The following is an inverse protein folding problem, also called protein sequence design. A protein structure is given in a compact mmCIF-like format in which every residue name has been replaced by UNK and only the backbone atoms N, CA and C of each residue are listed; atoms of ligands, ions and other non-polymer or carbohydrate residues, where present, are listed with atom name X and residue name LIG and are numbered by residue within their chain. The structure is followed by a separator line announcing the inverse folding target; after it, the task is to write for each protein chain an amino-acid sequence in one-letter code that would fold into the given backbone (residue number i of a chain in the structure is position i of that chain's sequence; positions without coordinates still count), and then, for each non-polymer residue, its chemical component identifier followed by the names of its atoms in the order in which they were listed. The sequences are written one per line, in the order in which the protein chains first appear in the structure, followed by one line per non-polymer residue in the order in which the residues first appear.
data_IF_012272298563
#
_entry.id   IF_012272298563
#
_cell.length_a   1.000
_cell.length_b   1.000
_cell.length_c   1.000
_cell.angle_alpha   90.00
_cell.angle_beta   90.00
_cell.angle_gamma   90.00
#
_symmetry.space_group_name_H-M   'P 1'
#
loop_
_entity.id
_entity.type
_entity.pdbx_description
1 polymer ?
#
# COMPACT_ATOMS: atom_id res chain seq x y z
N UNK A 1 -0.53 -1.49 9.30
CA UNK A 1 -0.31 -2.78 9.11
C UNK A 1 -0.70 -3.69 10.62
N UNK A 2 -1.76 -4.82 10.66
CA UNK A 2 -2.14 -5.08 11.55
C UNK A 2 -1.66 -6.75 12.19
N UNK A 3 -1.47 -7.04 13.28
CA UNK A 3 -0.87 -8.63 13.65
C UNK A 3 -2.35 -9.22 14.19
N UNK A 4 -2.47 -10.31 13.55
CA UNK A 4 -3.96 -10.86 13.55
C UNK A 4 -3.82 -12.33 13.82
N UNK A 5 -4.69 -13.16 13.89
CA UNK A 5 -5.22 -14.85 14.18
C UNK A 5 -6.24 -14.74 12.70
N UNK A 6 -5.62 -15.52 11.57
CA UNK A 6 -6.49 -15.76 9.99
C UNK A 6 -6.65 -16.90 10.54
N UNK A 7 -8.34 -17.36 9.69
CA UNK A 7 -7.82 -18.50 9.32
C UNK A 7 -8.80 -18.63 8.21
N UNK A 8 -8.23 -19.44 7.24
CA UNK A 8 -8.42 -20.22 5.72
C UNK A 8 -9.30 -21.14 5.85
N UNK A 9 -10.26 -21.67 5.18
CA UNK A 9 -11.08 -22.41 4.64
C UNK A 9 -11.02 -23.06 3.16
N UNK A 10 -10.15 -24.27 3.30
CA UNK A 10 -10.00 -24.84 2.13
C UNK A 10 -11.28 -26.21 1.54
N UNK A 11 -11.65 -26.52 0.49
CA UNK A 11 -12.29 -27.84 0.53
C UNK A 11 -11.28 -28.72 -0.32
N UNK A 12 -10.58 -29.85 0.40
CA UNK A 12 -10.24 -30.90 -0.21
C UNK A 12 -10.58 -32.30 -0.24
N UNK A 13 -11.01 -32.60 -1.56
CA UNK A 13 -11.85 -33.80 -1.38
C UNK A 13 -12.76 -34.07 -0.81
N UNK A 14 -13.15 -32.75 -0.99
CA UNK A 14 -14.89 -32.66 -0.18
C UNK A 14 -14.90 -32.70 1.11
N UNK A 15 -13.46 -32.41 1.76
CA UNK A 15 -13.51 -32.18 3.17
C UNK A 15 -13.69 -30.72 3.50
N UNK A 16 -13.48 -29.82 4.50
CA UNK A 16 -13.03 -28.90 4.93
C UNK A 16 -12.18 -28.75 6.14
N UNK A 17 -11.30 -27.74 5.59
CA UNK A 17 -10.23 -28.15 5.97
C UNK A 17 -9.67 -26.93 6.65
N UNK A 18 -9.42 -26.56 7.96
CA UNK A 18 -9.50 -24.73 8.51
C UNK A 18 -7.98 -24.81 8.83
N UNK A 19 -7.14 -23.73 8.34
CA UNK A 19 -5.57 -23.34 8.69
C UNK A 19 -5.71 -22.27 9.18
N UNK A 20 -5.40 -22.41 10.24
CA UNK A 20 -4.94 -21.11 10.84
C UNK A 20 -3.64 -20.72 11.54
N UNK A 21 -3.64 -19.49 11.25
CA UNK A 21 -1.97 -18.78 11.36
C UNK A 21 -2.31 -18.08 12.16
N UNK A 22 -1.65 -17.88 13.38
CA UNK A 22 -1.33 -17.16 14.56
C UNK A 22 -0.02 -16.08 14.23
N UNK A 23 -0.16 -14.96 14.51
CA UNK A 23 0.76 -13.81 13.97
C UNK A 23 0.99 -13.44 12.54
N UNK A 24 -0.14 -14.20 11.60
CA UNK A 24 -0.37 -13.13 10.45
C UNK A 24 -0.11 -11.45 10.58
N UNK A 25 0.34 -11.16 9.36
CA UNK A 25 0.01 -9.74 8.80
C UNK A 25 -0.49 -9.85 7.85
N UNK A 26 -1.86 -9.10 8.58
CA UNK A 26 -2.81 -8.38 7.69
C UNK A 26 -2.84 -7.91 7.60
N UNK A 27 -2.41 -7.28 5.86
CA UNK A 27 -3.05 -6.12 4.83
C UNK A 27 -4.69 -6.69 4.62
N UNK A 28 -5.04 -5.93 4.86
CA UNK A 28 -6.35 -6.31 4.42
C UNK A 28 -6.68 -5.66 2.73
N UNK A 29 -7.41 -5.98 2.36
CA UNK A 29 -7.48 -5.44 0.76
C UNK A 29 -8.71 -4.41 0.50
N UNK A 30 -7.47 -3.33 1.49
CA UNK A 30 -8.14 -1.94 0.28
C UNK A 30 -7.48 -2.07 -1.14
N UNK A 31 -8.83 -1.60 -1.09
CA UNK A 31 -8.69 -0.96 -3.03
C UNK A 31 -7.54 -0.01 -3.26
N UNK A 32 -7.07 0.64 -2.49
CA UNK A 32 -6.03 1.16 -2.31
C UNK A 32 -4.85 1.30 -0.84
N UNK A 33 -3.60 0.78 -1.03
CA UNK A 33 -2.55 1.29 0.02
C UNK A 33 -2.71 2.69 0.57
N UNK A 34 -3.30 3.44 1.56
CA UNK A 34 -2.66 4.25 1.95
C UNK A 34 -1.27 4.91 2.16
N UNK A 35 -0.77 5.65 1.28
CA UNK A 35 0.84 5.61 2.39
C UNK A 35 1.00 7.49 3.06
N UNK A 36 1.41 6.94 4.08
CA UNK A 36 1.74 8.47 4.99
C UNK A 36 2.64 8.90 4.31
N UNK A 37 2.39 10.52 3.66
CA UNK A 37 3.62 11.45 3.01
C UNK A 37 4.74 11.17 4.11
N UNK A 38 4.24 11.78 5.81
CA UNK A 38 5.56 11.41 6.81
C UNK A 38 6.19 10.43 6.82
N UNK A 39 5.84 9.00 6.03
CA UNK A 39 6.64 8.04 6.44
C UNK A 39 7.29 8.37 4.58
N UNK A 40 6.98 8.66 3.82
CA UNK A 40 7.68 9.00 2.17
C UNK A 40 8.79 10.53 2.65
N UNK A 41 8.55 11.26 3.69
CA UNK A 41 9.73 12.29 3.82
C UNK A 41 10.68 11.38 5.36
N UNK A 42 10.28 10.47 5.90
CA UNK A 42 11.28 10.16 6.59
C UNK A 42 12.02 8.84 6.00
N UNK A 43 11.62 8.05 4.77
CA UNK A 43 12.38 8.08 3.64
C UNK A 43 13.84 8.73 3.15
N UNK A 44 13.49 10.11 3.20
CA UNK A 44 13.97 10.86 2.73
C UNK A 44 13.20 11.15 0.82
N UNK A 45 12.06 10.45 1.17
CA UNK A 45 11.41 10.98 -0.88
C UNK A 45 10.71 12.14 -0.38
N UNK A 46 10.93 12.76 -1.59
CA UNK A 46 9.91 14.24 -1.75
C UNK A 46 9.26 13.99 -2.74
N UNK A 47 7.84 14.16 -2.09
CA UNK A 47 6.41 14.33 -2.12
C UNK A 47 6.06 15.83 -3.27
N UNK A 48 6.39 16.42 -4.20
CA UNK A 48 5.52 17.37 -5.02
C UNK A 48 4.29 17.37 -5.60
N UNK A 49 3.55 18.16 -4.85
CA UNK A 49 2.07 17.98 -5.24
C UNK A 49 1.62 19.27 -6.36
N UNK A 50 0.87 19.36 -7.60
CA UNK A 50 0.13 20.43 -8.22
C UNK A 50 -0.59 19.83 -9.82
N UNK A 51 -1.27 20.75 -9.87
CA UNK A 51 -1.85 20.84 -11.14
C UNK A 51 -2.62 19.73 -11.25
N UNK A 52 -2.81 19.09 -10.20
CA UNK A 52 -3.86 17.35 -10.13
C UNK A 52 -3.40 16.15 -9.90
N UNK A 53 -2.04 15.94 -10.13
CA UNK A 53 -0.86 14.92 -9.78
C UNK A 53 -0.24 15.69 -8.78
N UNK A 54 0.60 14.08 -8.42
CA UNK A 54 1.85 13.71 -7.53
C UNK A 54 3.04 13.54 -8.00
N UNK A 55 4.16 14.26 -7.93
CA UNK A 55 5.33 13.26 -8.19
C UNK A 55 6.33 13.04 -6.92
N UNK A 56 6.83 11.84 -7.02
CA UNK A 56 7.91 11.42 -5.79
C UNK A 56 8.85 10.93 -6.24
N UNK A 57 10.10 11.55 -5.53
CA UNK A 57 11.38 11.38 -5.85
C UNK A 57 12.12 11.25 -4.34
N UNK A 58 13.32 10.24 -5.38
CA UNK A 58 13.91 9.79 -4.50
C UNK A 58 14.99 10.90 -4.16
N UNK A 59 15.25 11.92 -2.56
CA UNK A 59 15.85 12.89 -2.36
C UNK A 59 15.78 14.22 -2.88
N UNK A 60 15.93 15.14 -2.93
CA UNK A 60 15.84 16.91 -3.59
C UNK A 60 16.28 16.62 -5.11
N UNK A 61 16.88 16.26 -5.44
CA UNK A 61 16.94 16.39 -6.99
C UNK A 61 16.91 14.75 -7.11
N UNK A 62 16.54 13.92 -6.53
CA UNK A 62 16.91 12.30 -7.45
C UNK A 62 15.83 12.39 -8.39
N UNK A 63 15.59 10.79 -8.47
CA UNK A 63 14.89 9.95 -9.51
C UNK A 63 13.52 10.55 -9.10
N UNK A 64 12.62 9.96 -10.18
CA UNK A 64 10.77 10.12 -10.13
C UNK A 64 10.60 8.73 -10.00
N UNK A 65 10.03 8.29 -8.61
CA UNK A 65 10.03 6.60 -8.44
C UNK A 65 8.82 6.53 -8.36
N UNK A 66 7.57 7.41 -8.34
CA UNK A 66 6.61 7.07 -8.53
C UNK A 66 5.97 8.58 -9.06
N UNK A 67 5.07 8.15 -9.87
CA UNK A 67 3.84 9.50 -10.18
C UNK A 67 2.12 8.96 -9.64
N UNK A 68 1.43 9.98 -9.57
CA UNK A 68 0.25 10.19 -9.09
C UNK A 68 -0.56 10.85 -9.46
N UNK A 69 -2.02 10.45 -9.83
CA UNK A 69 -3.02 11.43 -10.31
C UNK A 69 -3.84 11.44 -9.38
N UNK A 70 -4.81 12.99 -9.40
CA UNK A 70 -5.93 12.75 -8.26
C UNK A 70 -7.03 12.73 -8.54
N UNK A 71 -7.43 11.53 -7.95
CA UNK A 71 -8.81 10.68 -8.02
C UNK A 71 -9.91 10.78 -6.69
N UNK A 72 -11.10 11.12 -6.57
CA UNK A 72 -11.67 10.97 -5.58
C UNK A 72 -11.66 12.03 -4.38
N UNK A 73 -10.84 12.50 -3.91
CA UNK A 73 -9.41 13.24 -2.96
C UNK A 73 -9.01 13.10 -2.86
N UNK A 74 -8.23 12.16 -2.93
CA UNK A 74 -6.67 11.23 -2.73
C UNK A 74 -5.93 11.23 -4.18
N UNK A 75 -4.68 10.86 -4.21
CA UNK A 75 -3.88 10.48 -4.93
C UNK A 75 -3.49 8.72 -5.10
N UNK A 76 -3.94 8.51 -6.48
CA UNK A 76 -3.82 7.08 -6.77
C UNK A 76 -2.13 7.14 -7.30
N UNK A 77 -1.43 6.34 -6.74
CA UNK A 77 -0.11 6.16 -7.20
C UNK A 77 0.39 5.13 -8.05
N UNK A 78 1.00 5.45 -9.00
CA UNK A 78 1.19 4.41 -10.12
C UNK A 78 2.85 4.49 -10.07
N UNK A 79 3.64 3.02 -10.68
CA UNK A 79 4.99 2.92 -10.89
C UNK A 79 5.43 2.92 -11.94
N UNK A 80 6.51 3.62 -12.39
CA UNK A 80 6.96 4.92 -13.82
C UNK A 80 7.36 3.43 -14.56
#
# INVERSE_FOLDING_TARGET
IGKGTVTKVFNVGGKEVHITFSNALHAPTLSANLVSVSQLDAMGCYATFGAGGVVIREGSAGEIILEGHGSAGMYVLEAT
#
